data_IF_482953824800
#
_entry.id   IF_482953824800
#
_cell.length_a   1.000
_cell.length_b   1.000
_cell.length_c   1.000
_cell.angle_alpha   90.00
_cell.angle_beta   90.00
_cell.angle_gamma   90.00
#
_symmetry.space_group_name_H-M   'P 1'
#
loop_
_entity.id
_entity.type
_entity.pdbx_description
1 polymer ?
#
# COMPACT_ATOMS: atom_id res chain seq x y z
N UNK A 1 -23.26 12.96 -8.41
CA UNK A 1 -22.93 14.11 -7.42
C UNK A 1 -23.67 13.95 -6.14
N UNK A 2 -22.52 13.65 -4.97
CA UNK A 2 -22.69 13.53 -3.85
C UNK A 2 -22.78 14.73 -3.20
N UNK A 3 -24.08 14.91 -2.86
CA UNK A 3 -24.69 16.20 -2.10
C UNK A 3 -24.07 16.21 -0.56
N UNK A 4 -23.66 17.79 0.41
CA UNK A 4 -22.99 17.76 1.41
C UNK A 4 -23.96 17.13 2.49
N UNK A 5 -24.57 17.22 2.87
CA UNK A 5 -25.53 15.83 3.77
C UNK A 5 -24.97 14.61 3.87
N UNK A 6 -25.27 14.09 2.33
CA UNK A 6 -24.33 12.47 2.40
C UNK A 6 -23.41 12.45 2.70
N UNK A 7 -22.17 13.77 2.98
CA UNK A 7 -20.75 13.60 3.84
C UNK A 7 -20.80 12.91 5.22
N UNK A 8 -22.12 13.88 5.96
CA UNK A 8 -21.85 14.23 7.78
C UNK A 8 -22.61 12.87 7.56
N UNK A 9 -23.88 11.99 6.82
CA UNK A 9 -24.71 10.81 7.14
C UNK A 9 -23.75 9.93 7.22
N UNK A 10 -22.51 9.74 5.81
CA UNK A 10 -21.60 8.40 5.88
C UNK A 10 -20.49 8.63 6.96
N UNK A 11 -20.57 9.78 7.09
CA UNK A 11 -18.91 10.15 8.07
C UNK A 11 -20.05 9.52 9.59
N UNK A 12 -21.17 9.78 10.05
CA UNK A 12 -22.09 9.39 11.14
C UNK A 12 -22.36 7.38 10.91
N UNK A 13 -22.25 7.12 9.49
CA UNK A 13 -22.20 5.75 9.50
C UNK A 13 -21.34 4.83 9.65
N UNK A 14 -20.12 5.59 9.42
CA UNK A 14 -18.64 4.87 9.42
C UNK A 14 -18.29 4.89 10.63
N UNK A 15 -18.73 6.00 11.85
CA UNK A 15 -18.48 6.26 12.98
C UNK A 15 -19.36 4.81 13.77
N UNK A 16 -20.78 5.16 13.10
CA UNK A 16 -21.23 4.03 13.60
C UNK A 16 -20.93 2.50 13.73
N UNK A 17 -20.51 2.02 12.71
CA UNK A 17 -19.66 0.70 12.10
C UNK A 17 -18.75 0.59 12.71
N UNK A 18 -17.45 1.55 12.60
CA UNK A 18 -16.48 1.59 13.76
C UNK A 18 -17.06 1.40 15.26
N UNK A 19 -17.82 1.75 15.52
CA UNK A 19 -17.94 1.74 17.17
C UNK A 19 -18.36 0.28 17.52
N UNK A 20 -19.45 -0.36 15.97
CA UNK A 20 -19.82 -1.76 16.18
C UNK A 20 -18.87 -2.84 16.47
N UNK A 21 -17.81 -2.60 15.19
CA UNK A 21 -16.40 -3.43 15.28
C UNK A 21 -15.63 -3.31 16.59
N UNK A 22 -15.48 -2.38 17.09
CA UNK A 22 -14.74 -2.18 18.33
C UNK A 22 -15.24 -2.93 18.97
N UNK A 23 -16.73 -2.30 19.76
CA UNK A 23 -17.24 -3.65 20.49
C UNK A 23 -17.64 -5.16 20.46
N UNK A 24 -17.63 -5.48 18.95
CA UNK A 24 -17.19 -6.66 18.54
C UNK A 24 -16.13 -7.40 19.21
N UNK A 25 -14.98 -6.70 18.58
CA UNK A 25 -13.76 -7.35 18.70
C UNK A 25 -13.49 -7.23 20.38
N UNK A 26 -14.03 -6.35 21.53
CA UNK A 26 -13.82 -6.40 22.34
C UNK A 26 -14.23 -7.41 23.39
N UNK A 27 -15.60 -7.63 22.64
CA UNK A 27 -16.42 -8.77 23.20
C UNK A 27 -15.30 -10.26 23.09
N UNK A 28 -14.63 -10.71 21.79
CA UNK A 28 -14.27 -11.54 21.38
C UNK A 28 -13.19 -11.72 22.34
N UNK A 29 -12.69 -10.67 22.67
CA UNK A 29 -11.05 -10.71 23.01
C UNK A 29 -11.26 -10.94 24.63
N UNK A 30 -12.62 -10.43 25.42
CA UNK A 30 -12.45 -10.39 26.81
C UNK A 30 -12.23 -11.83 27.58
N UNK A 31 -12.69 -12.82 26.92
CA UNK A 31 -12.62 -14.00 27.70
C UNK A 31 -11.01 -14.24 28.10
N UNK A 32 -9.77 -13.44 27.10
CA UNK A 32 -8.37 -13.65 27.20
C UNK A 32 -8.17 -13.08 27.21
N UNK A 33 -6.18 -13.18 28.11
CA UNK A 33 -5.63 -12.18 28.57
C UNK A 33 -4.27 -12.98 28.11
N UNK A 34 -3.36 -11.92 27.56
CA UNK A 34 -1.86 -12.09 27.62
C UNK A 34 -1.11 -11.49 28.02
N UNK A 35 -0.19 -11.69 28.54
CA UNK A 35 0.83 -10.85 29.79
C UNK A 35 2.54 -11.38 28.92
N UNK A 36 2.66 -10.23 29.34
CA UNK A 36 4.09 -9.96 28.22
C UNK A 36 5.37 -11.22 28.85
N UNK A 37 6.05 -11.82 28.40
CA UNK A 37 7.36 -12.63 29.00
C UNK A 37 8.44 -11.82 28.33
N UNK A 38 8.27 -11.13 27.41
CA UNK A 38 9.36 -10.12 26.70
C UNK A 38 8.73 -9.73 25.05
N UNK A 39 9.54 -8.73 25.25
CA UNK A 39 9.76 -8.15 23.86
C UNK A 39 11.23 -7.83 23.16
N UNK A 40 11.14 -7.96 21.98
CA UNK A 40 12.31 -7.93 20.78
C UNK A 40 11.83 -7.06 19.69
N UNK A 41 13.04 -6.25 19.78
CA UNK A 41 13.20 -5.42 18.53
C UNK A 41 14.13 -5.70 17.61
N UNK A 42 14.02 -6.39 16.57
CA UNK A 42 15.11 -6.59 15.67
C UNK A 42 15.45 -5.26 14.65
N UNK A 43 16.40 -4.35 14.82
CA UNK A 43 17.05 -3.40 13.71
C UNK A 43 17.83 -4.11 13.00
N UNK A 44 17.24 -4.32 11.39
CA UNK A 44 18.21 -4.90 10.35
C UNK A 44 18.24 -3.74 9.40
N UNK A 45 19.32 -3.61 8.95
CA UNK A 45 19.82 -3.14 7.24
C UNK A 45 19.40 -4.02 5.81
N UNK A 46 18.07 -3.86 5.69
CA UNK A 46 17.60 -4.43 4.14
C UNK A 46 18.51 -4.10 3.24
N UNK A 47 19.15 -5.12 2.64
CA UNK A 47 19.73 -4.58 1.13
C UNK A 47 18.86 -4.71 0.19
N UNK A 48 18.47 -3.76 -0.79
CA UNK A 48 17.56 -3.96 -2.14
C UNK A 48 18.18 -4.21 -3.38
N UNK A 49 17.67 -5.47 -4.15
CA UNK A 49 17.98 -5.93 -5.14
C UNK A 49 17.85 -4.66 -6.57
N UNK A 50 18.84 -4.45 -6.57
CA UNK A 50 19.52 -2.91 -7.33
C UNK A 50 19.48 -2.24 -6.51
N UNK A 51 19.90 -0.83 -6.50
CA UNK A 51 19.23 0.62 -5.81
C UNK A 51 17.92 1.01 -6.12
N UNK A 52 16.66 0.88 -5.21
CA UNK A 52 15.62 1.26 -5.35
C UNK A 52 15.49 2.89 -5.30
N UNK A 53 14.49 3.17 -6.29
CA UNK A 53 14.42 4.83 -6.50
C UNK A 53 12.95 4.92 -6.66
N UNK A 54 12.04 5.09 -5.26
CA UNK A 54 11.21 5.58 -4.57
C UNK A 54 10.97 6.86 -4.97
N UNK A 55 10.21 7.60 -5.85
CA UNK A 55 10.32 9.13 -6.09
C UNK A 55 11.12 9.87 -6.34
N UNK A 56 12.58 9.14 -7.27
CA UNK A 56 13.67 9.80 -7.18
C UNK A 56 14.83 9.50 -6.01
N UNK A 57 14.06 8.92 -4.95
CA UNK A 57 15.49 8.29 -4.04
C UNK A 57 15.87 6.99 -3.81
N UNK A 58 17.44 7.49 -4.17
CA UNK A 58 18.56 6.13 -4.65
C UNK A 58 18.80 5.60 -2.96
N UNK A 59 17.70 4.47 -3.15
CA UNK A 59 18.30 3.13 -1.93
C UNK A 59 18.65 2.22 -1.62
N UNK A 60 19.80 2.23 -1.48
CA UNK A 60 20.17 0.92 -1.67
C UNK A 60 20.20 -0.13 -0.50
N UNK A 61 19.45 0.70 0.57
CA UNK A 61 19.12 -0.31 1.79
C UNK A 61 18.14 0.61 2.41
N UNK A 62 17.35 -0.46 3.15
CA UNK A 62 16.39 0.26 4.13
C UNK A 62 16.85 -0.29 5.64
N UNK A 63 16.14 0.92 6.48
CA UNK A 63 16.40 0.33 8.26
C UNK A 63 14.83 -0.60 7.90
N UNK A 64 14.77 -1.58 8.68
CA UNK A 64 13.98 -2.19 9.32
C UNK A 64 13.89 -2.82 10.52
N UNK A 65 12.65 -2.83 11.32
CA UNK A 65 12.97 -2.93 12.68
C UNK A 65 11.68 -4.21 12.82
N UNK A 66 11.74 -5.40 13.04
CA UNK A 66 11.07 -6.52 13.35
C UNK A 66 10.75 -6.91 15.20
N UNK A 67 9.56 -7.02 15.20
CA UNK A 67 9.21 -7.21 16.67
C UNK A 67 8.66 -7.92 17.13
N UNK A 68 9.03 -8.92 18.70
CA UNK A 68 8.55 -10.25 18.31
C UNK A 68 8.07 -9.80 20.05
N UNK A 69 6.45 -9.89 20.20
CA UNK A 69 6.28 -9.79 21.50
C UNK A 69 6.11 -11.22 22.13
N UNK A 70 6.64 -11.76 23.12
CA UNK A 70 6.19 -13.26 23.39
C UNK A 70 5.96 -13.25 25.04
N UNK A 71 4.24 -13.64 24.93
CA UNK A 71 3.74 -13.78 26.40
C UNK A 71 3.88 -14.52 26.88
N UNK A 72 3.52 -14.76 28.06
CA UNK A 72 3.84 -15.74 29.03
C UNK A 72 2.82 -17.26 28.81
N UNK A 73 1.92 -17.21 28.35
CA UNK A 73 0.86 -17.85 27.41
C UNK A 73 1.33 -18.71 26.36
N UNK A 74 2.59 -18.44 25.93
CA UNK A 74 3.35 -18.99 24.68
C UNK A 74 3.08 -18.81 23.85
N UNK A 75 2.13 -17.75 23.29
CA UNK A 75 2.41 -17.48 22.19
C UNK A 75 3.27 -15.77 21.80
N UNK A 76 3.59 -15.90 20.70
CA UNK A 76 4.27 -14.94 19.96
C UNK A 76 3.91 -14.30 18.94
N UNK A 77 3.33 -12.64 19.23
CA UNK A 77 3.15 -11.83 18.50
C UNK A 77 4.54 -11.15 16.66
N UNK A 78 4.05 -11.06 15.85
CA UNK A 78 4.81 -10.52 15.30
C UNK A 78 4.75 -9.36 14.56
N UNK A 79 5.62 -8.39 13.97
CA UNK A 79 5.29 -7.16 13.05
C UNK A 79 6.57 -6.47 12.72
N UNK A 80 6.30 -5.89 11.62
CA UNK A 80 7.42 -5.15 11.21
C UNK A 80 7.02 -3.73 11.00
N UNK A 81 8.16 -3.02 10.96
CA UNK A 81 8.27 -1.54 10.56
C UNK A 81 8.99 -0.89 9.86
N UNK A 82 8.85 -0.09 8.39
CA UNK A 82 9.83 0.17 7.66
C UNK A 82 10.26 1.19 8.09
N UNK A 83 11.28 1.74 7.71
CA UNK A 83 12.07 2.51 8.23
C UNK A 83 12.78 2.69 9.78
N UNK A 84 11.55 2.51 10.91
CA UNK A 84 11.54 1.90 12.13
C UNK A 84 10.18 2.38 13.06
N UNK A 85 10.13 1.78 14.14
CA UNK A 85 9.10 2.18 15.28
C UNK A 85 8.44 3.66 15.01
N UNK A 86 7.39 4.00 15.19
CA UNK A 86 6.72 5.14 15.59
C UNK A 86 6.92 5.90 16.89
N UNK A 87 6.74 6.45 16.97
CA UNK A 87 7.08 7.12 18.59
C UNK A 87 5.36 6.37 19.64
N UNK A 88 4.22 6.17 19.42
CA UNK A 88 3.02 5.54 19.34
C UNK A 88 3.86 3.71 19.57
N UNK A 89 4.41 3.67 19.04
CA UNK A 89 4.52 1.52 19.18
C UNK A 89 5.71 2.09 19.62
N UNK A 90 6.92 2.44 19.97
CA UNK A 90 7.58 2.75 21.16
C UNK A 90 7.05 3.03 22.47
N UNK A 91 6.32 3.70 23.04
CA UNK A 91 5.70 4.39 23.86
C UNK A 91 4.57 3.18 24.73
N UNK A 92 3.97 2.44 23.57
CA UNK A 92 3.79 1.40 24.25
C UNK A 92 4.63 0.34 24.26
N UNK A 93 5.02 -0.37 23.85
CA UNK A 93 6.40 -1.80 23.86
C UNK A 93 6.79 -0.75 24.96
N UNK A 94 7.19 0.67 25.45
CA UNK A 94 7.40 0.82 27.18
C UNK A 94 6.51 0.62 28.40
N UNK A 95 5.59 0.80 28.00
CA UNK A 95 4.14 0.51 28.89
C UNK A 95 4.14 -0.26 29.40
N UNK A 96 3.76 -1.70 28.23
CA UNK A 96 4.03 -3.04 28.70
C UNK A 96 5.22 -3.44 29.03
N UNK A 97 6.63 -3.14 28.75
CA UNK A 97 8.16 -3.72 29.31
C UNK A 97 7.59 -2.85 31.10
N UNK A 98 7.22 -1.92 31.13
CA UNK A 98 6.98 -1.20 32.40
C UNK A 98 6.14 -2.07 33.37
N UNK A 99 4.90 -2.75 32.60
CA UNK A 99 4.09 -3.50 33.47
C UNK A 99 3.34 -4.83 32.49
N UNK A 100 4.32 -5.93 33.28
CA UNK A 100 4.40 -7.32 32.17
C UNK A 100 3.18 -7.48 32.15
N UNK A 101 2.61 -7.48 33.48
CA UNK A 101 1.41 -8.03 33.75
C UNK A 101 0.09 -7.52 33.41
N UNK A 102 0.40 -6.34 32.46
CA UNK A 102 -0.75 -6.04 31.34
C UNK A 102 -1.07 -6.98 30.57
N UNK A 103 -2.46 -6.48 30.26
CA UNK A 103 -3.25 -7.92 28.84
C UNK A 103 -2.86 -6.73 27.96
N UNK A 104 -1.83 -7.36 27.01
CA UNK A 104 -1.64 -6.74 25.89
C UNK A 104 -2.80 -7.03 24.59
N UNK A 105 -3.39 -7.84 24.76
CA UNK A 105 -5.05 -7.46 24.47
C UNK A 105 -5.53 -6.48 24.44
N UNK A 106 -5.32 -5.54 25.38
CA UNK A 106 -5.90 -4.09 25.30
C UNK A 106 -5.95 -3.74 24.60
N UNK A 107 -7.62 -2.88 23.52
CA UNK A 107 -7.41 -1.91 22.33
C UNK A 107 -6.77 -1.00 22.18
N UNK A 108 -6.34 -0.25 23.69
CA UNK A 108 -5.62 0.39 23.21
C UNK A 108 -3.86 0.39 22.62
N UNK A 109 -3.24 -0.76 22.48
CA UNK A 109 -2.37 -1.18 21.78
C UNK A 109 -2.90 -1.48 20.74
N UNK A 110 -4.11 -1.90 19.89
CA UNK A 110 -3.90 -2.26 18.93
C UNK A 110 -3.80 -1.60 17.27
N UNK A 111 -3.72 0.04 17.63
CA UNK A 111 -3.42 0.67 16.41
C UNK A 111 -1.81 0.87 16.36
N UNK A 112 -1.15 1.30 17.66
CA UNK A 112 0.08 1.09 17.85
C UNK A 112 0.97 -0.19 17.81
N UNK A 113 0.50 -0.99 17.86
CA UNK A 113 0.97 -2.33 17.84
C UNK A 113 0.88 -3.30 16.27
N UNK A 114 -0.15 -2.57 16.41
CA UNK A 114 -0.73 -2.92 14.33
C UNK A 114 -0.71 -4.39 13.94
N UNK A 115 0.36 -4.76 13.29
CA UNK A 115 0.46 -6.36 13.21
C UNK A 115 0.96 -7.30 13.99
N UNK A 116 1.51 -6.85 14.99
CA UNK A 116 1.80 -7.77 15.87
C UNK A 116 0.83 -8.16 17.01
N UNK A 117 0.20 -6.68 17.15
CA UNK A 117 -1.06 -7.34 18.00
C UNK A 117 -2.15 -7.96 17.43
N UNK A 118 -2.66 -7.64 16.24
CA UNK A 118 -3.27 -8.38 14.93
C UNK A 118 -2.48 -10.21 15.36
N UNK A 119 -1.29 -10.16 14.83
CA UNK A 119 -1.30 -11.66 15.24
C UNK A 119 -1.30 -12.20 16.34
N UNK A 120 -1.37 -11.78 17.85
CA UNK A 120 -1.75 -12.25 18.59
C UNK A 120 -3.50 -12.54 18.45
N UNK A 121 -3.80 -11.55 18.20
CA UNK A 121 -5.40 -11.29 18.39
C UNK A 121 -6.30 -13.02 17.74
N UNK A 122 -5.31 -13.08 16.26
CA UNK A 122 -5.42 -14.74 15.40
C UNK A 122 -5.28 -15.53 15.90
N UNK A 123 -4.17 -15.73 17.00
CA UNK A 123 -3.73 -16.66 17.33
C UNK A 123 -4.69 -16.85 18.69
N UNK A 124 -4.73 -16.06 19.13
CA UNK A 124 -5.67 -16.48 20.91
C UNK A 124 -7.13 -16.96 20.31
N UNK A 125 -7.76 -15.95 19.60
CA UNK A 125 -9.12 -16.39 18.45
C UNK A 125 -9.03 -17.74 18.07
N UNK A 126 -8.25 -18.29 17.36
CA UNK A 126 -7.94 -19.34 16.56
C UNK A 126 -8.30 -19.38 15.15
N UNK A 127 -7.99 -18.01 14.43
CA UNK A 127 -8.50 -17.90 13.51
C UNK A 127 -7.35 -16.70 12.22
N UNK A 128 -7.20 -17.12 11.51
CA UNK A 128 -6.47 -16.59 10.22
C UNK A 128 -6.95 -15.53 10.03
N UNK A 129 -5.98 -14.36 9.99
CA UNK A 129 -6.92 -12.96 10.08
C UNK A 129 -7.68 -12.71 8.68
N UNK A 130 -7.59 -13.35 7.64
CA UNK A 130 -8.48 -13.15 6.77
C UNK A 130 -10.03 -13.69 7.27
N UNK A 131 -9.80 -14.43 7.87
CA UNK A 131 -11.38 -15.03 8.57
C UNK A 131 -11.76 -14.04 9.51
N UNK A 132 -10.71 -14.05 10.31
CA UNK A 132 -11.46 -13.33 11.52
C UNK A 132 -12.07 -11.72 11.09
N UNK A 133 -11.39 -11.25 9.93
CA UNK A 133 -11.69 -10.23 9.72
C UNK A 133 -13.23 -9.73 9.01
N UNK A 134 -12.97 -10.98 8.09
CA UNK A 134 -14.16 -11.24 7.28
C UNK A 134 -15.28 -11.49 8.40
N UNK A 135 -15.50 -11.98 9.64
CA UNK A 135 -16.49 -12.50 10.60
C UNK A 135 -16.62 -10.79 11.10
N UNK A 136 -15.70 -10.14 11.57
CA UNK A 136 -15.07 -8.87 12.18
C UNK A 136 -16.28 -7.91 11.68
N UNK A 137 -15.70 -7.58 10.45
CA UNK A 137 -16.17 -6.38 8.94
C UNK A 137 -17.50 -7.10 8.32
N UNK A 138 -18.38 -8.22 8.85
CA UNK A 138 -19.29 -8.45 8.35
C UNK A 138 -19.61 -8.43 6.96
N UNK A 139 -18.60 -8.92 6.21
CA UNK A 139 -17.64 -8.92 4.84
C UNK A 139 -17.90 -10.65 4.16
N UNK A 140 -17.26 -10.51 3.46
CA UNK A 140 -17.25 -12.37 2.18
C UNK A 140 -17.07 -13.20 3.66
N UNK A 141 -17.73 -14.11 3.85
CA UNK A 141 -17.75 -15.28 4.96
C UNK A 141 -16.74 -16.08 4.45
N UNK A 142 -16.39 -16.44 3.02
CA UNK A 142 -15.21 -17.21 2.35
C UNK A 142 -14.64 -16.36 2.09
N UNK A 143 -13.47 -15.62 2.97
CA UNK A 143 -12.23 -14.37 1.64
C UNK A 143 -11.47 -16.19 0.90
N UNK A 144 -11.37 -15.14 0.04
CA UNK A 144 -10.14 -15.83 -1.12
C UNK A 144 -8.90 -16.18 -0.79
N UNK A 145 -8.38 -18.08 -1.15
CA UNK A 145 -7.44 -18.20 -0.52
C UNK A 145 -5.96 -17.61 -1.35
N UNK A 146 -6.61 -16.57 -2.47
CA UNK A 146 -5.59 -16.36 -3.73
C UNK A 146 -5.72 -14.89 -3.68
N UNK A 147 -5.01 -13.70 -3.86
CA UNK A 147 -5.23 -12.35 -4.12
C UNK A 147 -4.68 -12.23 -5.76
N UNK A 148 -5.16 -11.94 -6.71
CA UNK A 148 -3.94 -11.15 -7.20
C UNK A 148 -3.33 -10.30 -7.55
N UNK A 149 -2.10 -10.04 -7.43
CA UNK A 149 -0.98 -9.59 -7.05
C UNK A 149 -0.60 -8.40 -8.08
N UNK A 150 -0.09 -7.26 -8.28
CA UNK A 150 0.48 -6.44 -9.30
C UNK A 150 1.88 -6.49 -9.36
N UNK A 151 2.90 -6.58 -10.25
CA UNK A 151 4.40 -6.45 -10.63
C UNK A 151 4.74 -4.61 -10.79
N UNK A 152 5.02 -4.63 -9.22
CA UNK A 152 5.55 -3.01 -9.01
C UNK A 152 7.08 -2.95 -9.78
N UNK A 153 7.06 -2.17 -10.81
CA UNK A 153 8.50 -2.22 -11.47
C UNK A 153 8.81 -0.61 -11.56
N UNK A 154 10.22 -0.44 -10.94
CA UNK A 154 10.61 0.84 -11.08
C UNK A 154 12.31 0.81 -11.73
N UNK A 155 12.65 2.11 -12.38
CA UNK A 155 13.88 2.96 -12.27
C UNK A 155 14.92 1.44 -11.21
N UNK A 156 16.21 1.35 -11.30
CA UNK A 156 16.79 0.16 -10.63
C UNK A 156 18.70 0.83 -11.21
N UNK A 157 19.42 1.49 -10.77
CA UNK A 157 21.05 2.11 -10.24
C UNK A 157 20.89 0.09 -9.76
N UNK A 158 22.14 -0.08 -10.91
CA UNK A 158 23.35 -1.69 -10.46
C UNK A 158 22.95 -1.83 -8.95
N UNK A 159 23.21 -2.95 -8.47
CA UNK A 159 23.76 -3.35 -6.62
C UNK A 159 25.46 -2.54 -7.15
N UNK A 160 25.72 -2.76 -5.32
CA UNK A 160 27.13 -3.04 -4.88
C UNK A 160 28.31 -3.96 -6.20
N UNK A 161 27.37 -4.91 -7.16
CA UNK A 161 28.28 -5.98 -7.54
C UNK A 161 28.44 -5.32 -8.97
N UNK A 162 27.44 -4.34 -9.35
CA UNK A 162 27.11 -3.95 -10.65
C UNK A 162 26.18 -4.48 -11.39
N UNK A 163 24.87 -5.71 -10.39
CA UNK A 163 24.22 -6.06 -10.72
C UNK A 163 22.55 -5.64 -10.76
N UNK A 164 21.71 -6.08 -11.24
CA UNK A 164 20.32 -5.94 -11.10
C UNK A 164 19.74 -4.55 -11.44
N UNK A 165 20.17 -3.75 -12.14
CA UNK A 165 19.77 -2.59 -12.78
C UNK A 165 18.56 -2.82 -13.57
N UNK A 166 17.72 -2.14 -13.61
CA UNK A 166 16.84 -1.80 -14.31
C UNK A 166 16.93 -0.39 -15.18
N UNK A 167 17.13 -0.51 -16.48
CA UNK A 167 17.06 0.52 -17.32
C UNK A 167 16.34 0.84 -18.08
N UNK A 168 16.06 1.81 -19.36
CA UNK A 168 14.77 2.05 -20.02
C UNK A 168 15.13 1.42 -20.97
N UNK A 169 15.97 0.25 -21.59
CA UNK A 169 16.33 -0.74 -22.34
C UNK A 169 15.68 -1.84 -21.97
N UNK A 170 16.12 -2.10 -20.76
CA UNK A 170 15.37 -3.67 -20.29
C UNK A 170 14.31 -3.76 -19.53
N UNK A 171 13.48 -2.55 -19.14
CA UNK A 171 12.62 -2.34 -18.80
C UNK A 171 10.98 -3.22 -19.14
N UNK A 172 11.12 -3.35 -20.44
CA UNK A 172 10.27 -4.25 -21.27
C UNK A 172 9.85 -5.82 -21.13
N UNK A 173 11.48 -6.23 -21.53
CA UNK A 173 12.01 -7.53 -20.90
C UNK A 173 11.85 -8.29 -19.60
N UNK A 174 11.75 -7.24 -18.70
CA UNK A 174 11.55 -6.70 -16.88
C UNK A 174 10.29 -7.82 -16.96
N UNK A 175 9.30 -6.50 -17.41
CA UNK A 175 7.65 -6.43 -17.48
C UNK A 175 7.29 -8.02 -18.06
N UNK A 176 7.68 -8.32 -19.44
CA UNK A 176 7.35 -9.53 -19.74
C UNK A 176 7.86 -10.21 -19.06
N UNK A 177 8.99 -11.05 -18.29
CA UNK A 177 9.27 -11.83 -17.50
C UNK A 177 8.28 -11.84 -16.13
N UNK A 178 7.91 -10.87 -15.80
CA UNK A 178 6.72 -10.46 -14.42
C UNK A 178 5.41 -11.32 -15.02
N UNK A 179 5.29 -10.56 -16.16
CA UNK A 179 4.23 -11.20 -16.82
C UNK A 179 3.98 -13.11 -17.04
N UNK A 180 5.08 -13.46 -17.74
CA UNK A 180 5.71 -14.83 -17.42
C UNK A 180 5.51 -15.57 -16.01
N UNK A 181 5.82 -14.92 -15.21
CA UNK A 181 5.80 -15.46 -13.51
C UNK A 181 4.27 -15.35 -12.76
N UNK A 182 3.11 -14.87 -13.95
CA UNK A 182 1.64 -14.68 -13.55
C UNK A 182 0.77 -13.73 -13.25
N UNK A 183 2.04 -12.72 -12.85
CA UNK A 183 1.14 -11.07 -12.97
C UNK A 183 0.44 -10.94 -13.93
N UNK A 184 -0.71 -11.01 -13.31
CA UNK A 184 -2.19 -10.15 -14.76
C UNK A 184 -2.15 -8.59 -14.41
N UNK A 185 -0.97 -7.68 -13.67
CA UNK A 185 -1.11 -6.40 -13.70
C UNK A 185 0.70 -6.42 -13.63
N UNK A 186 0.90 -5.03 -14.74
CA UNK A 186 2.37 -4.44 -13.96
C UNK A 186 2.00 -2.79 -14.31
N UNK A 187 2.43 -1.97 -12.79
CA UNK A 187 2.68 -1.14 -12.30
C UNK A 187 3.94 -0.08 -12.66
N UNK A 188 4.12 0.60 -13.43
CA UNK A 188 5.26 1.13 -14.15
C UNK A 188 5.34 2.52 -13.80
N UNK A 189 6.57 2.71 -12.02
CA UNK A 189 6.97 3.71 -12.26
C UNK A 189 7.40 4.97 -12.93
N UNK A 190 6.44 5.67 -13.33
CA UNK A 190 7.71 6.91 -14.20
C UNK A 190 8.20 8.03 -13.38
N UNK A 191 9.76 7.92 -13.84
CA UNK A 191 10.82 8.89 -13.11
C UNK A 191 11.44 9.12 -14.20
N UNK A 192 10.98 9.35 -15.59
CA UNK A 192 11.58 10.01 -16.78
C UNK A 192 11.99 11.29 -16.54
N UNK A 193 12.53 11.89 -17.42
CA UNK A 193 12.90 13.25 -16.70
C UNK A 193 11.94 14.33 -18.46
N UNK A 194 11.90 13.35 -19.86
CA UNK A 194 10.96 14.15 -20.66
C UNK A 194 9.63 12.86 -21.07
N UNK A 195 8.58 14.20 -21.11
CA UNK A 195 7.20 13.44 -21.77
C UNK A 195 7.51 12.03 -22.46
N UNK A 196 8.67 12.60 -23.56
CA UNK A 196 8.58 11.37 -24.64
C UNK A 196 9.30 10.10 -24.43
N UNK A 197 9.88 10.05 -22.99
CA UNK A 197 10.27 8.45 -22.55
C UNK A 197 9.39 7.73 -21.90
N UNK A 198 8.30 8.53 -21.46
CA UNK A 198 7.27 8.16 -20.20
C UNK A 198 6.56 7.50 -21.55
N UNK A 199 6.49 8.02 -22.78
CA UNK A 199 5.40 7.72 -24.00
C UNK A 199 6.21 6.25 -24.56
N UNK A 200 6.84 6.47 -24.80
CA UNK A 200 7.84 5.40 -25.48
C UNK A 200 7.83 4.40 -24.57
N UNK A 201 8.35 4.60 -23.25
CA UNK A 201 8.58 2.83 -22.01
C UNK A 201 7.29 2.36 -22.17
N UNK A 202 6.33 3.24 -22.60
CA UNK A 202 5.03 2.57 -21.97
C UNK A 202 4.89 1.55 -22.98
N UNK A 203 4.62 2.23 -24.31
CA UNK A 203 4.55 1.32 -26.05
C UNK A 203 5.15 -0.05 -25.84
N UNK A 204 6.53 -0.04 -25.36
CA UNK A 204 7.41 -1.06 -25.50
C UNK A 204 6.81 -1.93 -23.80
N UNK A 205 6.20 -1.59 -23.02
CA UNK A 205 6.29 -2.35 -22.44
C UNK A 205 4.96 -2.83 -22.77
N UNK A 206 3.80 -2.40 -23.16
CA UNK A 206 3.10 -2.83 -23.79
C UNK A 206 3.17 -4.02 -24.90
N UNK A 207 3.88 -3.46 -26.14
CA UNK A 207 4.31 -4.40 -26.63
C UNK A 207 5.13 -6.15 -26.33
N UNK A 208 5.91 -5.74 -25.39
CA UNK A 208 6.59 -6.99 -24.63
C UNK A 208 5.52 -7.50 -23.75
N UNK A 209 4.55 -6.83 -23.03
CA UNK A 209 3.47 -7.52 -22.36
C UNK A 209 2.37 -8.29 -23.25
N UNK A 210 2.23 -7.78 -23.91
CA UNK A 210 0.61 -7.94 -25.12
C UNK A 210 -0.42 -7.63 -24.79
N UNK A 211 -1.70 -8.06 -24.96
CA UNK A 211 -2.77 -6.58 -24.75
C UNK A 211 -3.63 -7.55 -23.50
N UNK A 212 -3.64 -8.54 -23.60
CA UNK A 212 -4.25 -8.89 -21.97
C UNK A 212 -3.90 -8.51 -20.61
N UNK A 213 -2.26 -7.67 -20.48
CA UNK A 213 -1.61 -7.83 -19.36
C UNK A 213 -2.30 -6.50 -18.79
N UNK A 214 -2.59 -6.20 -17.45
CA UNK A 214 -2.87 -4.60 -17.33
C UNK A 214 -1.93 -3.80 -16.99
N UNK A 215 -1.51 -2.53 -17.64
CA UNK A 215 -0.51 -1.75 -17.27
C UNK A 215 -1.18 -0.86 -16.27
N UNK A 216 -0.74 -0.38 -15.16
CA UNK A 216 -0.72 0.92 -14.46
C UNK A 216 0.13 2.04 -14.60
N UNK A 217 0.15 2.87 -14.05
CA UNK A 217 1.26 3.82 -13.99
C UNK A 217 1.00 4.59 -12.61
N UNK A 218 2.48 5.73 -12.58
CA UNK A 218 2.42 6.12 -11.05
C UNK A 218 3.48 7.10 -11.65
N UNK A 219 3.19 8.33 -11.55
CA UNK A 219 3.75 9.75 -11.86
C UNK A 219 4.50 10.14 -10.63
N UNK A 220 3.73 9.88 -9.42
CA UNK A 220 4.00 10.27 -7.93
C UNK A 220 4.08 11.60 -7.53
N UNK A 221 3.20 12.16 -8.36
CA UNK A 221 2.69 13.72 -8.81
C UNK A 221 3.85 14.10 -9.51
N UNK A 222 4.52 14.28 -9.88
CA UNK A 222 5.92 14.52 -10.81
C UNK A 222 5.77 15.75 -11.77
N UNK A 223 3.91 15.08 -12.72
CA UNK A 223 4.20 15.89 -13.56
C UNK A 223 3.42 16.86 -13.61
N UNK A 224 3.31 18.37 -13.91
CA UNK A 224 2.38 19.31 -14.15
C UNK A 224 1.31 18.82 -15.34
N UNK A 225 0.36 20.00 -15.36
CA UNK A 225 -0.56 19.78 -16.61
C UNK A 225 -0.77 19.81 -17.52
N UNK A 226 0.97 20.24 -18.29
CA UNK A 226 1.27 20.36 -19.86
C UNK A 226 1.47 19.07 -19.96
N UNK A 227 2.60 18.28 -19.44
CA UNK A 227 2.93 17.20 -19.35
C UNK A 227 2.23 15.79 -19.23
N UNK A 228 1.01 15.99 -18.35
CA UNK A 228 -0.13 15.14 -18.44
C UNK A 228 -0.68 14.98 -19.68
N UNK A 229 -0.95 16.52 -20.01
CA UNK A 229 -1.73 16.63 -20.99
C UNK A 229 -1.41 15.92 -22.85
N UNK A 230 0.03 15.96 -22.56
CA UNK A 230 1.07 15.37 -23.78
C UNK A 230 1.05 14.12 -23.53
N UNK A 231 1.18 13.31 -22.24
CA UNK A 231 1.59 12.05 -22.09
C UNK A 231 -0.05 11.20 -22.21
N UNK A 232 -0.68 11.46 -21.55
CA UNK A 232 -2.36 10.74 -21.30
C UNK A 232 -2.66 10.17 -22.54
N UNK A 233 -2.96 11.56 -23.71
CA UNK A 233 -3.84 11.08 -25.03
C UNK A 233 -2.89 10.28 -25.99
N UNK A 234 -1.27 10.53 -25.74
CA UNK A 234 -0.41 9.22 -26.25
C UNK A 234 -0.18 8.00 -25.96
N UNK A 235 -1.05 7.96 -24.82
CA UNK A 235 -1.26 6.36 -23.98
C UNK A 235 -2.44 5.85 -24.24
N UNK A 236 -3.71 5.93 -24.60
CA UNK A 236 -4.67 5.91 -25.37
C UNK A 236 -4.77 4.22 -25.89
N UNK A 237 -3.76 3.88 -26.47
CA UNK A 237 -3.75 3.11 -27.34
C UNK A 237 -3.26 1.70 -26.74
N UNK A 238 -2.44 2.16 -25.81
CA UNK A 238 -1.78 1.40 -24.63
C UNK A 238 -2.72 0.91 -23.67
N UNK A 239 -3.82 0.98 -23.50
CA UNK A 239 -5.10 0.63 -22.67
C UNK A 239 -4.35 0.44 -21.26
N UNK A 240 -3.77 1.02 -20.63
CA UNK A 240 -3.82 1.22 -19.02
C UNK A 240 -5.06 1.06 -18.27
N UNK A 241 -5.01 0.13 -17.01
CA UNK A 241 -5.88 0.29 -16.15
C UNK A 241 -5.98 1.52 -15.41
N UNK A 242 -4.96 2.18 -14.63
CA UNK A 242 -5.27 3.55 -14.03
C UNK A 242 -4.00 4.37 -14.33
N UNK A 243 -3.92 5.68 -14.01
CA UNK A 243 -2.91 6.51 -13.60
C UNK A 243 -3.02 6.53 -12.53
N UNK A 244 -2.22 6.65 -11.61
CA UNK A 244 -1.69 7.16 -10.38
C UNK A 244 -1.23 8.12 -10.06
N UNK A 245 -1.64 9.24 -8.90
CA UNK A 245 -0.74 10.50 -8.84
C UNK A 245 -0.40 11.00 -9.87
N UNK A 246 -1.05 11.83 -11.35
CA UNK A 246 -0.80 11.55 -12.04
C UNK A 246 0.43 13.33 -12.13
N UNK A 247 -0.54 14.12 -11.17
CA UNK A 247 0.02 15.47 -11.03
C UNK A 247 -0.18 15.96 -9.65
N UNK A 248 0.17 16.31 -8.87
CA UNK A 248 0.46 16.94 -7.27
C UNK A 248 -0.57 17.41 -6.53
N UNK A 249 -1.15 16.33 -5.45
CA UNK A 249 -2.57 17.05 -5.74
C UNK A 249 -3.02 18.65 -4.89
N UNK A 250 -1.92 19.33 -5.07
CA UNK A 250 -1.92 20.88 -4.39
C UNK A 250 -1.99 21.62 -5.87
N UNK A 251 -1.67 21.06 -7.09
CA UNK A 251 -2.23 21.42 -8.08
C UNK A 251 -3.58 21.97 -8.49
N UNK A 252 -4.54 20.71 -8.30
CA UNK A 252 -5.76 21.52 -8.73
C UNK A 252 -6.49 22.18 -7.79
N UNK A 253 -6.02 22.68 -6.69
CA UNK A 253 -6.58 23.61 -6.26
C UNK A 253 -6.31 25.21 -6.74
N UNK A 254 -5.24 25.19 -7.10
CA UNK A 254 -4.39 26.67 -7.52
C UNK A 254 -4.89 26.97 -8.86
N UNK A 255 -4.98 26.24 -10.18
CA UNK A 255 -5.78 26.40 -11.08
C UNK A 255 -6.78 26.27 -11.72
N UNK A 256 -7.81 25.95 -11.38
CA UNK A 256 -9.23 26.05 -11.52
C UNK A 256 -9.49 27.47 -11.05
N UNK A 257 -10.09 28.08 -12.18
CA UNK A 257 -10.36 29.29 -12.15
C UNK A 257 -11.79 29.39 -11.35
N UNK A 258 -11.91 30.66 -10.13
CA UNK A 258 -13.11 30.45 -9.00
C UNK A 258 -13.85 30.63 -10.08
N UNK A 259 -14.71 29.11 -9.83
CA UNK A 259 -16.41 29.11 -10.62
C UNK A 259 -16.54 27.92 -11.51
N UNK A 260 -15.27 27.69 -11.99
CA UNK A 260 -15.38 26.25 -13.17
C UNK A 260 -15.56 25.22 -12.24
N UNK A 261 -16.43 23.97 -12.54
CA UNK A 261 -16.39 22.71 -12.08
C UNK A 261 -15.13 21.84 -12.52
N UNK A 262 -14.76 20.86 -11.71
CA UNK A 262 -13.98 19.77 -12.01
C UNK A 262 -14.39 18.78 -13.12
N UNK A 263 -13.69 18.85 -13.97
CA UNK A 263 -14.67 17.76 -15.07
C UNK A 263 -14.76 16.24 -14.78
N UNK A 264 -16.16 16.13 -14.60
CA UNK A 264 -16.48 14.77 -13.90
C UNK A 264 -17.10 14.05 -15.29
N UNK A 265 -16.19 12.19 -15.58
CA UNK A 265 -16.64 12.28 -16.62
C UNK A 265 -18.17 10.77 -16.88
N UNK A 266 -19.00 10.48 -17.51
CA UNK A 266 -20.04 9.40 -17.90
C UNK A 266 -19.04 8.33 -17.98
N UNK A 267 -19.84 7.18 -16.88
CA UNK A 267 -19.51 5.65 -17.25
C UNK A 267 -19.61 4.71 -18.31
N UNK A 268 -19.73 5.51 -19.16
CA UNK A 268 -20.25 5.05 -20.63
C UNK A 268 -19.21 4.84 -21.65
N UNK A 269 -17.56 5.06 -21.35
CA UNK A 269 -16.74 4.96 -22.43
C UNK A 269 -15.18 4.51 -21.39
N UNK A 270 -14.64 3.47 -22.08
CA UNK A 270 -13.54 2.86 -21.71
C UNK A 270 -12.50 3.99 -21.34
N UNK A 271 -11.73 4.06 -20.47
CA UNK A 271 -10.81 5.30 -20.08
C UNK A 271 -10.37 5.40 -18.53
N UNK A 272 -8.91 5.64 -18.48
CA UNK A 272 -8.38 5.43 -17.07
C UNK A 272 -9.19 6.21 -16.02
N UNK A 273 -8.77 5.83 -15.04
CA UNK A 273 -9.89 6.50 -13.79
C UNK A 273 -7.91 7.27 -13.32
N UNK A 274 -7.98 9.03 -12.92
CA UNK A 274 -7.40 9.24 -12.31
C UNK A 274 -7.51 9.31 -10.98
N UNK A 275 -6.35 8.37 -9.71
CA UNK A 275 -6.45 8.35 -8.81
C UNK A 275 -5.64 9.65 -8.10
N UNK A 276 -6.64 10.68 -7.79
CA UNK A 276 -6.03 11.65 -6.19
C UNK A 276 -5.65 10.96 -5.28
N UNK A 277 -5.00 10.62 -4.38
CA UNK A 277 -4.82 10.17 -3.43
C UNK A 277 -4.12 11.56 -2.22
#
# INVERSE_FOLDING_TARGET
MIHTGDVRDFDAMLKRRIALYRQKLREWLAPHRLTIAEIRVHRVLIPMVGVYTPGWQALPAISWELVEIVTKQGLTGTGEWPIGLDERARNSIEKLRADPERNVLDPSFEEPLYMAWWDLAGQVLGKPLQVLWADLFESNPNPPSQIPMAAYTWQRFPDHNGLHAVTFENWPALAAQHAANGFSAIKVSMTAYEPEDHIDLVHRIREAVGPEIMIRIDAHGTWNYQEARRILPALEDCNLEYIEQPVNSLLPQRYYPAGETVPVRSSSKGGFQAEYY
#
